data_IF_590318957549
#
_entry.id   IF_590318957549
#
_cell.length_a   1.000
_cell.length_b   1.000
_cell.length_c   1.000
_cell.angle_alpha   90.00
_cell.angle_beta   90.00
_cell.angle_gamma   90.00
#
_symmetry.space_group_name_H-M   'P 1'
#
loop_
_entity.id
_entity.type
_entity.pdbx_description
1 polymer ?
#
# COMPACT_ATOMS: atom_id res chain seq x y z
N UNK A 1 -1.32 5.84 -3.49
CA UNK A 1 -0.38 5.50 -1.85
C UNK A 1 1.34 4.53 -1.84
N UNK A 2 1.82 5.42 -1.43
CA UNK A 2 3.37 4.53 -1.14
C UNK A 2 2.67 3.96 0.45
N UNK A 3 2.87 2.81 0.74
CA UNK A 3 2.89 1.84 1.92
C UNK A 3 4.30 1.41 2.55
N UNK A 4 4.92 1.19 3.80
CA UNK A 4 5.77 0.94 4.51
C UNK A 4 6.36 1.56 4.99
N UNK A 5 7.18 0.68 6.10
CA UNK A 5 8.06 1.66 7.00
C UNK A 5 9.95 1.78 6.94
N UNK A 6 9.92 3.01 6.12
CA UNK A 6 11.00 3.73 5.72
C UNK A 6 12.22 3.23 6.80
N UNK A 7 12.60 2.84 7.92
CA UNK A 7 13.49 2.60 8.66
C UNK A 7 13.46 0.88 8.94
N UNK A 8 12.84 0.10 8.29
CA UNK A 8 12.75 -1.65 8.10
C UNK A 8 13.05 -1.87 6.85
N UNK A 9 14.03 -1.41 6.68
CA UNK A 9 14.72 -2.35 4.92
C UNK A 9 14.00 -2.34 3.94
N UNK A 10 13.59 -3.36 3.16
CA UNK A 10 12.74 -3.51 2.54
C UNK A 10 10.97 -3.22 2.62
N UNK A 11 10.36 -2.76 4.22
CA UNK A 11 9.71 -2.66 4.38
C UNK A 11 9.39 -1.13 3.98
N UNK A 12 10.00 -0.43 3.80
CA UNK A 12 9.78 1.25 2.97
C UNK A 12 9.91 1.20 1.85
N UNK A 13 9.91 0.22 0.79
CA UNK A 13 9.85 0.11 -0.41
C UNK A 13 8.60 0.75 -0.92
N UNK A 14 7.29 0.63 -0.77
CA UNK A 14 6.03 1.63 -1.30
C UNK A 14 6.37 2.80 -0.84
N UNK A 15 6.57 3.38 0.29
CA UNK A 15 7.41 4.71 0.62
C UNK A 15 8.64 5.10 -0.79
N UNK A 16 9.65 4.51 -0.44
CA UNK A 16 10.85 4.92 -1.47
C UNK A 16 9.75 4.86 -3.13
N UNK A 17 8.80 4.25 -3.66
CA UNK A 17 8.42 3.79 -5.05
C UNK A 17 7.32 5.10 -4.84
N UNK A 18 7.32 5.69 -4.08
CA UNK A 18 5.77 7.14 -4.12
C UNK A 18 7.06 8.31 -4.45
N UNK A 19 7.88 8.68 -3.61
CA UNK A 19 8.88 9.54 -3.66
C UNK A 19 9.72 9.47 -5.05
N UNK A 20 10.10 8.26 -5.32
CA UNK A 20 10.58 8.32 -6.81
C UNK A 20 9.66 8.54 -8.25
N UNK A 21 8.18 8.27 -7.76
CA UNK A 21 7.11 8.62 -8.54
C UNK A 21 7.54 10.15 -8.93
N UNK A 22 6.94 10.70 -8.04
CA UNK A 22 6.68 12.43 -7.29
C UNK A 22 7.92 13.13 -7.69
N UNK A 23 8.86 12.85 -7.50
CA UNK A 23 10.25 13.72 -8.20
C UNK A 23 10.08 13.17 -9.53
N UNK A 24 10.15 12.41 -10.34
CA UNK A 24 9.86 12.06 -11.53
C UNK A 24 8.55 12.56 -12.30
N UNK A 25 7.83 12.59 -12.19
CA UNK A 25 6.32 12.85 -12.44
C UNK A 25 5.32 14.15 -11.72
N UNK A 26 4.68 14.52 -12.64
CA UNK A 26 3.73 15.27 -12.44
C UNK A 26 2.53 14.24 -12.34
N UNK A 27 2.00 14.31 -11.24
CA UNK A 27 0.52 13.23 -11.34
C UNK A 27 -0.38 14.57 -11.82
N UNK A 28 -1.34 13.77 -12.84
CA UNK A 28 -2.74 14.75 -12.63
C UNK A 28 -3.60 14.93 -12.20
N UNK A 29 -4.15 16.21 -12.29
CA UNK A 29 -5.24 17.08 -11.31
C UNK A 29 -6.28 16.12 -10.68
N UNK A 30 -6.49 14.75 -11.22
CA UNK A 30 -7.52 14.07 -10.86
C UNK A 30 -6.69 12.85 -10.25
N UNK A 31 -5.76 12.76 -10.06
CA UNK A 31 -5.01 11.83 -9.65
C UNK A 31 -4.20 12.36 -8.04
N UNK A 32 -4.66 11.74 -6.92
CA UNK A 32 -4.06 11.93 -5.45
C UNK A 32 -2.76 11.31 -4.53
N UNK A 33 -1.92 11.49 -4.97
CA UNK A 33 -0.75 11.12 -4.40
C UNK A 33 -0.18 11.37 -3.30
N UNK A 34 -0.03 10.31 -2.14
CA UNK A 34 0.21 10.42 -0.70
C UNK A 34 1.07 9.09 -0.05
N UNK A 35 2.41 9.66 0.62
CA UNK A 35 3.17 8.97 1.58
C UNK A 35 1.45 8.14 2.68
N UNK A 36 1.61 7.25 2.39
CA UNK A 36 0.51 6.17 3.59
C UNK A 36 1.12 5.51 4.73
N UNK A 37 2.82 5.77 4.39
CA UNK A 37 4.10 5.09 5.46
C UNK A 37 3.38 3.58 6.46
N UNK A 38 2.73 3.67 7.59
CA UNK A 38 2.37 2.33 8.31
C UNK A 38 1.14 3.32 8.87
N UNK A 39 -0.37 3.64 7.70
CA UNK A 39 -1.35 4.80 8.37
C UNK A 39 -2.27 3.46 8.88
N UNK A 40 -2.17 2.32 8.45
CA UNK A 40 -3.05 1.23 8.75
C UNK A 40 -4.40 2.12 8.30
N UNK A 41 -5.61 1.83 9.75
CA UNK A 41 -7.22 2.23 9.13
C UNK A 41 -7.23 3.78 9.08
N UNK A 42 -6.07 4.57 9.33
CA UNK A 42 -6.36 6.24 9.09
C UNK A 42 -6.23 6.39 7.70
N UNK A 43 -6.01 5.45 6.75
CA UNK A 43 -6.28 5.37 5.02
C UNK A 43 -7.96 5.04 4.48
N UNK A 44 -8.05 4.75 5.82
CA UNK A 44 -9.98 4.48 5.07
C UNK A 44 -10.53 5.50 4.40
N UNK A 45 -10.58 6.63 5.07
CA UNK A 45 -10.86 8.44 4.55
C UNK A 45 -11.04 8.44 3.37
N UNK A 46 -9.75 8.11 2.61
CA UNK A 46 -9.06 7.75 1.70
C UNK A 46 -9.04 7.17 0.42
N UNK A 47 -9.67 6.27 1.09
CA UNK A 47 -9.76 4.83 0.56
C UNK A 47 -11.66 4.67 0.11
N UNK A 48 -12.18 4.99 0.92
CA UNK A 48 -13.40 5.36 0.88
C UNK A 48 -14.40 6.55 -0.82
N UNK A 49 -13.06 7.85 -0.17
CA UNK A 49 -13.47 8.54 -1.61
C UNK A 49 -13.08 8.30 -3.23
N UNK A 50 -12.20 7.40 -2.82
CA UNK A 50 -11.40 7.53 -4.52
C UNK A 50 -12.03 6.06 -4.92
N UNK A 51 -12.44 6.43 -6.05
CA UNK A 51 -13.60 5.52 -7.22
C UNK A 51 -11.97 4.34 -7.63
N UNK A 52 -11.10 4.36 -7.88
CA UNK A 52 -9.82 3.86 -8.32
C UNK A 52 -8.66 4.01 -7.12
N UNK A 53 -8.18 2.85 -6.60
CA UNK A 53 -7.28 2.86 -5.54
C UNK A 53 -5.77 2.15 -5.99
N UNK A 54 -4.72 2.84 -5.99
CA UNK A 54 -3.49 1.56 -5.94
C UNK A 54 -2.92 2.30 -5.16
N UNK A 55 -2.05 0.85 -4.19
CA UNK A 55 -1.23 0.38 -3.19
C UNK A 55 0.33 -0.16 -4.05
N UNK A 56 0.94 0.38 -3.42
CA UNK A 56 2.49 0.31 -3.75
C UNK A 56 3.15 -0.31 -2.09
N UNK A 57 3.41 -1.39 -2.41
CA UNK A 57 3.58 -1.71 -0.74
C UNK A 57 4.71 -3.04 -0.97
N UNK A 58 5.83 -3.59 -0.15
CA UNK A 58 6.27 -4.49 0.55
C UNK A 58 5.27 -5.70 0.51
N UNK A 59 5.00 -7.26 0.32
CA UNK A 59 4.47 -7.96 0.59
C UNK A 59 4.68 -9.26 0.37
N UNK A 60 4.99 -10.18 1.97
CA UNK A 60 5.36 -11.66 1.52
C UNK A 60 4.44 -12.48 1.06
N UNK A 61 4.72 -12.57 -0.57
CA UNK A 61 4.12 -13.34 -1.78
C UNK A 61 4.38 -14.19 -1.78
N UNK A 62 5.47 -15.34 -1.57
CA UNK A 62 6.07 -16.57 -1.47
C UNK A 62 7.08 -16.82 -2.59
N UNK A 63 7.12 -15.73 -3.83
CA UNK A 63 8.11 -15.67 -4.91
C UNK A 63 9.55 -15.11 -4.36
N UNK A 64 9.98 -15.16 -5.15
CA UNK A 64 11.43 -14.39 -5.54
C UNK A 64 12.03 -12.95 -4.74
N UNK A 65 12.58 -13.00 -3.90
CA UNK A 65 12.72 -11.57 -3.49
C UNK A 65 13.14 -10.60 -4.65
N UNK A 66 12.32 -9.43 -4.62
CA UNK A 66 12.41 -8.43 -5.63
C UNK A 66 11.34 -8.65 -7.19
N UNK A 67 10.50 -9.72 -6.87
CA UNK A 67 9.30 -9.83 -7.74
C UNK A 67 8.25 -9.03 -7.57
N UNK A 68 7.80 -8.51 -8.84
CA UNK A 68 6.83 -7.60 -8.92
C UNK A 68 5.50 -8.14 -9.24
N UNK A 69 4.89 -8.34 -8.21
CA UNK A 69 2.99 -9.17 -8.37
C UNK A 69 2.23 -8.11 -8.33
N UNK A 70 1.44 -7.92 -9.15
CA UNK A 70 -0.31 -7.42 -9.36
C UNK A 70 -1.34 -8.10 -8.29
N UNK A 71 -1.91 -7.65 -7.17
CA UNK A 71 -3.08 -8.05 -6.52
C UNK A 71 -4.25 -7.45 -7.14
N UNK A 72 -5.41 -7.81 -7.48
CA UNK A 72 -6.52 -6.87 -8.10
C UNK A 72 -7.83 -7.75 -7.01
N UNK A 73 -8.76 -6.76 -6.72
CA UNK A 73 -9.86 -7.54 -6.27
C UNK A 73 -9.84 -8.28 -5.23
N UNK A 74 -10.27 -9.80 -4.82
CA UNK A 74 -10.51 -10.76 -3.91
C UNK A 74 -8.97 -11.12 -3.51
N UNK A 75 -7.71 -10.80 -4.51
CA UNK A 75 -6.58 -11.19 -3.90
C UNK A 75 -5.94 -9.90 -2.79
N UNK A 76 -6.04 -9.15 -2.75
CA UNK A 76 -5.76 -7.93 -1.94
C UNK A 76 -6.21 -8.22 -0.70
N UNK A 77 -7.09 -8.97 -0.22
CA UNK A 77 -7.54 -8.67 1.31
C UNK A 77 -6.88 -9.69 2.19
N UNK A 78 -6.46 -11.03 1.06
CA UNK A 78 -5.66 -12.38 1.37
C UNK A 78 -4.38 -12.00 1.69
N UNK A 79 -3.91 -11.44 0.56
CA UNK A 79 -2.19 -9.91 1.12
C UNK A 79 -2.37 -9.57 2.36
N UNK A 80 -3.10 -8.48 2.34
CA UNK A 80 -3.23 -7.22 3.64
C UNK A 80 -3.30 -8.56 4.53
N UNK A 81 -4.07 -9.31 4.86
CA UNK A 81 -4.06 -10.49 6.12
C UNK A 81 -2.70 -11.30 6.48
N UNK A 82 -2.49 -11.10 5.93
CA UNK A 82 -0.64 -11.79 5.51
C UNK A 82 0.14 -10.58 6.68
N UNK A 83 -0.04 -9.15 6.39
CA UNK A 83 1.12 -8.16 6.65
C UNK A 83 -0.09 -7.60 7.92
N UNK A 84 -1.19 -7.44 8.05
CA UNK A 84 -1.73 -6.94 9.33
C UNK A 84 -1.62 -7.74 10.66
N UNK A 85 -1.07 -9.24 10.86
CA UNK A 85 -0.14 -9.51 11.85
C UNK A 85 0.15 -8.89 12.75
N UNK A 86 0.46 -7.49 12.79
CA UNK A 86 1.11 -6.54 13.59
C UNK A 86 0.32 -5.34 14.14
N UNK A 87 -1.12 -4.58 13.70
CA UNK A 87 -1.61 -3.78 14.69
C UNK A 87 -3.34 -4.71 14.24
N UNK A 88 -3.58 -5.60 15.36
CA UNK A 88 -4.81 -6.43 15.18
C UNK A 88 -6.33 -4.50 15.26
N UNK A 89 -6.85 -5.07 14.70
CA UNK A 89 -8.75 -4.75 14.77
C UNK A 89 -9.28 -3.93 14.25
N UNK A 90 -10.21 -4.40 13.05
CA UNK A 90 -11.20 -4.04 12.10
C UNK A 90 -11.02 -3.99 10.54
N UNK A 91 -10.11 -4.35 9.86
CA UNK A 91 -10.25 -4.27 8.59
C UNK A 91 -10.87 -5.73 7.95
N UNK A 92 -10.70 -6.74 8.34
CA UNK A 92 -11.27 -7.90 8.44
C UNK A 92 -13.08 -8.08 8.24
N UNK A 93 -13.52 -6.83 9.09
CA UNK A 93 -15.03 -6.74 9.01
C UNK A 93 -15.53 -5.86 8.18
N UNK A 94 -14.61 -5.45 7.26
CA UNK A 94 -15.21 -3.97 6.44
C UNK A 94 -15.42 -4.86 5.07
N UNK A 95 -14.99 -5.72 4.72
CA UNK A 95 -15.13 -6.33 3.28
C UNK A 95 -15.95 -7.61 3.09
#
# INVERSE_FOLDING_TARGET
MGLGNIILRDEGLGVRAYERLVERYTLPADIEGMDGGTLGLNLLPYLEDARRVLLIDAVRSGHEPGSIIRLEGDAIPAALALKMSMHQAGLHDLL
#
